data_IF_203952111992
#
_entry.id   IF_203952111992
#
_cell.length_a   1.000
_cell.length_b   1.000
_cell.length_c   1.000
_cell.angle_alpha   90.00
_cell.angle_beta   90.00
_cell.angle_gamma   90.00
#
_symmetry.space_group_name_H-M   'P 1'
#
loop_
_entity.id
_entity.type
_entity.pdbx_description
1 polymer ?
#
# COMPACT_ATOMS: atom_id res chain seq x y z
N UNK A 1 12.73 20.06 2.06
CA UNK A 1 11.31 19.30 1.85
C UNK A 1 11.25 20.67 0.56
N UNK A 2 10.86 19.93 0.10
CA UNK A 2 10.18 21.55 -1.70
C UNK A 2 9.04 21.92 -1.00
N UNK A 3 8.92 23.30 -1.55
CA UNK A 3 7.58 24.33 -1.17
C UNK A 3 6.29 24.00 -2.42
N UNK A 4 5.79 23.38 -1.53
CA UNK A 4 4.25 23.61 -2.27
C UNK A 4 3.15 24.51 -2.55
N UNK A 5 3.48 25.75 -1.57
CA UNK A 5 2.25 26.21 -1.16
C UNK A 5 1.81 27.28 -2.54
N UNK A 6 2.42 27.39 -3.36
CA UNK A 6 2.45 27.59 -4.91
C UNK A 6 1.68 26.98 -5.66
N UNK A 7 1.67 25.54 -5.78
CA UNK A 7 0.66 24.74 -6.64
C UNK A 7 -0.60 25.02 -6.27
N UNK A 8 -1.53 24.61 -6.91
CA UNK A 8 -2.98 24.45 -7.28
C UNK A 8 -3.09 23.52 -6.51
N UNK A 9 -4.55 23.64 -5.88
CA UNK A 9 -5.12 22.67 -4.73
C UNK A 9 -6.39 22.21 -5.82
N UNK A 10 -5.70 20.84 -6.51
CA UNK A 10 -6.11 19.69 -7.46
C UNK A 10 -6.82 18.17 -6.99
N UNK A 11 -7.77 17.57 -7.12
CA UNK A 11 -7.83 16.40 -6.73
C UNK A 11 -6.92 15.83 -7.61
N UNK A 12 -6.15 14.80 -6.60
CA UNK A 12 -5.01 13.93 -6.81
C UNK A 12 -5.31 12.56 -6.51
N UNK A 13 -5.25 11.55 -7.11
CA UNK A 13 -5.20 10.06 -7.04
C UNK A 13 -3.28 9.46 -7.46
N UNK A 14 -3.56 8.53 -6.97
CA UNK A 14 -2.17 7.52 -6.78
C UNK A 14 -2.93 5.88 -6.90
N UNK A 15 -2.42 5.26 -7.28
CA UNK A 15 -2.25 4.10 -7.51
C UNK A 15 -0.75 2.55 -7.21
N UNK A 16 -0.95 2.32 -6.16
CA UNK A 16 0.43 1.47 -5.84
C UNK A 16 0.13 0.18 -5.67
N UNK A 17 0.88 -1.28 -6.27
CA UNK A 17 0.42 -2.32 -5.91
C UNK A 17 1.92 -2.84 -5.84
N UNK A 18 1.72 -4.23 -5.16
CA UNK A 18 3.08 -5.06 -4.67
C UNK A 18 2.27 -7.03 -4.38
N UNK A 19 3.52 -7.23 -4.22
CA UNK A 19 2.65 -8.77 -3.35
C UNK A 19 3.64 -9.35 -2.61
N UNK A 20 3.33 -10.34 -1.99
CA UNK A 20 3.70 -11.05 -1.40
C UNK A 20 3.76 -12.78 -1.83
N UNK A 21 4.90 -13.59 -2.00
CA UNK A 21 5.23 -14.35 -2.78
C UNK A 21 5.90 -15.39 -1.06
N UNK A 22 4.86 -16.69 -1.56
CA UNK A 22 5.19 -17.62 -0.09
C UNK A 22 4.55 -19.03 -0.55
N UNK A 23 5.05 -19.83 0.49
CA UNK A 23 4.70 -21.27 -0.08
C UNK A 23 2.91 -21.48 -0.14
N UNK A 24 2.61 -22.45 -0.93
CA UNK A 24 1.36 -23.19 -1.08
C UNK A 24 0.35 -22.66 -0.03
N UNK A 25 1.01 -24.07 1.19
CA UNK A 25 0.59 -24.16 2.64
C UNK A 25 0.44 -22.41 3.18
N UNK A 26 1.14 -21.73 2.90
CA UNK A 26 1.06 -20.41 3.94
C UNK A 26 -0.12 -19.52 3.02
N UNK A 27 -0.15 -19.90 1.73
CA UNK A 27 -1.69 -19.28 1.23
C UNK A 27 -2.54 -19.97 1.41
N UNK A 28 -2.95 -20.97 1.66
CA UNK A 28 -4.13 -21.78 1.92
C UNK A 28 -4.63 -21.63 3.41
N UNK A 29 -3.78 -21.09 4.48
CA UNK A 29 -3.61 -20.97 5.70
C UNK A 29 -4.03 -19.80 5.67
N UNK A 30 -3.98 -18.93 5.11
CA UNK A 30 -4.39 -17.25 4.84
C UNK A 30 -6.16 -17.42 4.54
N UNK A 31 -6.60 -18.50 3.43
CA UNK A 31 -8.12 -18.30 3.03
C UNK A 31 -8.75 -19.09 4.27
N UNK A 32 -7.90 -20.41 5.20
CA UNK A 32 -8.90 -21.12 6.20
C UNK A 32 -8.83 -20.15 7.04
N UNK A 33 -8.03 -19.35 7.58
CA UNK A 33 -7.81 -18.60 9.05
C UNK A 33 -7.14 -19.32 9.80
N UNK A 34 -6.25 -20.43 9.52
CA UNK A 34 -5.55 -21.50 10.36
C UNK A 34 -4.43 -20.87 11.23
N UNK A 35 -4.13 -19.40 10.95
CA UNK A 35 -2.89 -18.84 11.37
C UNK A 35 -3.01 -18.34 12.76
N UNK A 36 -1.79 -18.44 13.57
CA UNK A 36 -2.00 -18.00 15.18
C UNK A 36 -2.32 -16.10 15.55
N UNK A 37 -1.95 -15.28 14.64
CA UNK A 37 -2.26 -13.83 14.91
C UNK A 37 -3.74 -13.57 14.27
N UNK A 38 -4.27 -14.75 13.99
CA UNK A 38 -5.78 -14.16 13.56
C UNK A 38 -6.20 -13.83 11.93
N UNK A 39 -7.00 -12.68 11.50
CA UNK A 39 -7.44 -12.17 10.23
C UNK A 39 -6.22 -11.49 9.77
N UNK A 40 -5.34 -12.18 9.04
CA UNK A 40 -4.50 -11.54 8.10
C UNK A 40 -4.96 -10.54 7.07
N UNK A 41 -6.26 -10.64 6.46
CA UNK A 41 -6.56 -9.72 5.26
C UNK A 41 -6.94 -8.34 6.04
N UNK A 42 -7.82 -9.14 7.25
CA UNK A 42 -8.75 -7.62 7.68
C UNK A 42 -7.42 -6.65 8.21
N UNK A 43 -6.07 -7.11 9.23
CA UNK A 43 -5.31 -6.52 10.06
C UNK A 43 -4.12 -5.72 8.47
N UNK A 44 -4.01 -6.59 7.88
CA UNK A 44 -3.01 -6.07 6.72
C UNK A 44 -3.83 -4.71 6.28
N UNK A 45 -5.32 -4.89 6.08
CA UNK A 45 -6.23 -3.72 5.16
C UNK A 45 -5.97 -2.74 5.95
N UNK A 46 -6.05 -2.49 7.48
CA UNK A 46 -6.00 -1.69 8.47
C UNK A 46 -4.75 -1.18 8.60
N UNK A 47 -3.65 -1.94 8.55
CA UNK A 47 -2.34 -1.36 8.66
C UNK A 47 -1.95 -0.76 7.62
N UNK A 48 -1.88 -1.18 6.24
CA UNK A 48 -2.20 -0.62 5.01
C UNK A 48 -2.80 1.32 5.11
N UNK A 49 -3.81 0.75 5.30
CA UNK A 49 -4.98 2.42 5.80
C UNK A 49 -4.27 2.94 6.62
N UNK A 50 -3.81 2.84 7.97
CA UNK A 50 -3.16 3.42 9.08
C UNK A 50 -1.95 4.33 8.76
N UNK A 51 -0.63 3.45 7.50
CA UNK A 51 0.30 3.40 6.81
C UNK A 51 0.27 4.66 6.10
N UNK A 52 -0.97 4.65 5.46
CA UNK A 52 -0.83 5.97 4.15
C UNK A 52 -1.16 7.19 5.25
N UNK A 53 -1.92 7.10 6.40
CA UNK A 53 -2.04 8.56 7.35
C UNK A 53 -0.89 8.98 7.93
N UNK A 54 -0.01 7.64 8.16
CA UNK A 54 1.21 8.43 8.96
C UNK A 54 2.26 8.79 7.84
N UNK A 55 2.66 8.40 6.13
CA UNK A 55 3.60 8.78 5.33
C UNK A 55 4.40 10.14 5.63
N UNK A 56 3.69 10.89 6.33
CA UNK A 56 4.84 12.02 6.89
C UNK A 56 5.88 12.04 7.83
N UNK A 57 5.61 10.65 8.97
CA UNK A 57 6.51 10.68 9.74
C UNK A 57 7.01 9.69 9.66
N UNK A 58 7.28 8.92 8.27
CA UNK A 58 7.95 7.65 8.11
C UNK A 58 9.17 8.18 6.96
N UNK A 59 8.86 9.47 6.43
CA UNK A 59 9.37 9.81 4.95
C UNK A 59 9.52 11.15 5.23
N UNK A 60 11.11 11.49 4.99
CA UNK A 60 11.23 12.52 5.96
C UNK A 60 11.28 13.96 5.21
N UNK A 61 10.73 13.90 3.75
CA UNK A 61 10.63 14.95 3.38
C UNK A 61 9.19 14.91 2.62
N UNK A 62 8.30 14.09 2.43
CA UNK A 62 6.75 14.38 2.60
C UNK A 62 5.97 15.24 3.53
N UNK A 63 4.80 15.98 2.59
CA UNK A 63 4.47 16.63 3.51
C UNK A 63 3.16 15.83 3.93
N UNK A 64 2.72 16.32 4.82
CA UNK A 64 1.50 15.97 5.78
C UNK A 64 0.36 16.14 5.11
N UNK A 65 -0.79 15.33 4.64
CA UNK A 65 -1.57 15.28 3.69
C UNK A 65 -2.82 15.17 4.35
N UNK A 66 -4.21 15.54 4.31
CA UNK A 66 -5.12 15.33 4.82
C UNK A 66 -6.25 14.45 3.68
N UNK A 67 -5.97 13.09 3.77
CA UNK A 67 -6.53 12.21 2.68
C UNK A 67 -8.09 12.04 2.70
N UNK A 68 -8.70 12.24 1.05
CA UNK A 68 -10.00 11.81 1.76
C UNK A 68 -10.35 10.44 1.23
N UNK A 69 -9.62 9.27 0.52
CA UNK A 69 -9.93 8.06 0.36
C UNK A 69 -8.54 7.20 0.87
N UNK A 70 -8.78 6.36 1.16
CA UNK A 70 -8.42 5.15 1.25
C UNK A 70 -8.66 3.70 1.17
N UNK A 71 -7.82 2.94 -0.04
CA UNK A 71 -8.50 2.00 -0.31
C UNK A 71 -7.49 0.88 -0.40
N UNK A 72 -7.32 -0.40 0.62
CA UNK A 72 -6.20 -1.32 0.29
C UNK A 72 -7.19 -2.77 -0.21
N UNK A 73 -7.16 -3.11 -1.44
CA UNK A 73 -7.41 -4.01 -1.60
C UNK A 73 -6.33 -5.65 -1.48
N UNK A 74 -6.74 -6.62 -1.47
CA UNK A 74 -5.81 -7.31 -1.14
C UNK A 74 -6.45 -8.92 -1.83
N UNK A 75 -6.04 -9.66 -2.51
CA UNK A 75 -6.32 -10.83 -3.17
C UNK A 75 -5.16 -12.16 -2.33
N UNK A 76 -5.50 -13.28 -1.93
CA UNK A 76 -4.91 -14.11 -2.09
C UNK A 76 -4.87 -15.11 -3.50
N UNK A 77 -4.12 -15.53 -3.72
CA UNK A 77 -3.67 -16.72 -4.66
C UNK A 77 -2.61 -18.14 -4.35
N UNK A 78 -2.75 -18.73 -5.33
CA UNK A 78 -1.82 -19.55 -4.99
C UNK A 78 -0.15 -19.41 -4.65
N UNK A 79 0.18 -19.46 -3.42
CA UNK A 79 1.36 -18.75 -3.05
C UNK A 79 1.87 -17.19 -3.50
N UNK A 80 1.12 -16.54 -3.75
CA UNK A 80 1.06 -15.37 -3.83
C UNK A 80 -0.29 -14.68 -2.71
N UNK A 81 0.29 -13.34 -2.50
CA UNK A 81 -0.83 -11.83 -1.42
C UNK A 81 -0.68 -10.83 -2.67
N UNK A 82 -1.99 -10.23 -3.39
CA UNK A 82 -1.38 -9.30 -4.33
C UNK A 82 -1.73 -8.30 -3.35
N UNK A 83 -1.21 -6.98 -3.59
CA UNK A 83 -2.00 -5.75 -2.58
C UNK A 83 -1.84 -4.67 -3.90
N UNK A 84 -2.92 -4.11 -3.32
CA UNK A 84 -3.76 -2.60 -4.14
C UNK A 84 -3.92 -1.59 -3.72
N UNK A 85 -3.06 -0.64 -3.75
CA UNK A 85 -3.56 0.35 -2.69
C UNK A 85 -3.79 1.69 -3.01
N UNK A 86 -5.37 2.25 -3.32
CA UNK A 86 -6.05 3.21 -4.11
C UNK A 86 -5.54 4.51 -3.03
N UNK A 87 -5.12 5.90 -3.08
CA UNK A 87 -5.13 6.77 -2.40
C UNK A 87 -5.45 8.06 -2.93
N UNK A 88 -6.55 8.81 -2.24
CA UNK A 88 -7.20 10.33 -2.82
C UNK A 88 -6.97 10.97 -2.18
N UNK A 89 -6.79 12.12 -2.45
CA UNK A 89 -7.15 13.72 -1.52
C UNK A 89 -6.84 14.55 -2.45
N UNK A 90 -7.76 16.16 -2.05
CA UNK A 90 -7.48 17.52 -2.92
C UNK A 90 -6.38 18.13 -2.14
N UNK A 91 -5.45 18.57 -2.79
CA UNK A 91 -4.47 19.20 -2.60
C UNK A 91 -3.58 19.78 -3.72
N UNK A 92 -2.05 20.19 -3.04
CA UNK A 92 -0.71 21.00 -3.37
C UNK A 92 0.15 19.97 -3.93
N UNK A 93 -0.09 19.05 -3.67
CA UNK A 93 0.93 17.52 -3.68
C UNK A 93 0.29 16.53 -3.77
N UNK A 94 1.08 15.73 -4.43
CA UNK A 94 0.14 13.86 -5.05
C UNK A 94 0.11 12.81 -3.19
N UNK A 95 -0.09 12.12 -3.98
CA UNK A 95 -0.27 10.82 -2.56
C UNK A 95 0.05 9.60 -3.30
N UNK A 96 1.63 9.58 -3.85
CA UNK A 96 2.13 8.43 -4.34
C UNK A 96 2.89 8.30 -3.29
N UNK A 97 3.40 8.53 -2.66
CA UNK A 97 4.22 8.10 -1.27
C UNK A 97 2.92 7.36 0.05
N UNK A 98 2.05 7.29 -0.41
CA UNK A 98 1.11 7.48 0.84
C UNK A 98 0.25 5.74 0.08
N UNK A 99 0.49 5.87 -1.15
CA UNK A 99 0.18 4.42 -2.07
C UNK A 99 1.16 3.52 -1.25
N UNK A 100 2.48 3.79 -2.08
CA UNK A 100 3.69 3.04 -1.66
C UNK A 100 3.72 2.50 -0.62
N UNK A 101 3.79 3.76 0.74
CA UNK A 101 3.70 3.13 2.21
C UNK A 101 2.46 2.45 2.81
N UNK A 102 1.30 2.45 2.01
CA UNK A 102 0.39 1.54 2.46
C UNK A 102 0.34 0.44 1.65
N UNK A 103 0.75 -0.34 0.47
CA UNK A 103 1.36 -1.79 0.17
C UNK A 103 2.43 -2.19 0.79
N UNK A 104 3.72 -1.26 1.16
CA UNK A 104 4.56 -1.73 1.97
C UNK A 104 4.53 -1.95 3.58
N UNK A 105 3.41 -1.67 4.11
CA UNK A 105 3.46 -1.78 5.56
C UNK A 105 2.36 -2.82 5.39
N UNK A 106 0.83 -3.06 5.04
CA UNK A 106 0.24 -4.27 4.22
C UNK A 106 0.90 -5.35 3.81
N UNK A 107 1.94 -5.18 3.13
CA UNK A 107 2.76 -6.75 3.14
C UNK A 107 3.56 -6.63 4.31
N UNK A 108 4.17 -6.21 4.86
CA UNK A 108 5.15 -6.28 6.34
C UNK A 108 4.40 -7.13 7.19
N UNK A 109 3.01 -6.54 7.20
CA UNK A 109 1.96 -7.21 8.10
C UNK A 109 1.87 -8.61 7.97
N UNK A 110 1.54 -9.15 6.74
CA UNK A 110 1.17 -9.80 6.13
C UNK A 110 2.21 -10.92 6.59
N UNK A 111 3.93 -10.57 6.15
CA UNK A 111 4.68 -10.78 6.77
C UNK A 111 4.76 -11.41 8.11
N UNK A 112 4.97 -10.47 9.08
CA UNK A 112 4.72 -10.71 10.41
C UNK A 112 3.51 -11.52 11.40
N UNK A 113 2.65 -11.61 10.20
CA UNK A 113 1.49 -12.75 10.55
C UNK A 113 1.79 -13.97 10.35
N UNK A 114 2.46 -14.25 9.49
CA UNK A 114 2.64 -15.53 8.37
C UNK A 114 4.03 -15.66 9.00
N UNK A 115 4.88 -15.50 9.35
CA UNK A 115 6.43 -15.54 9.53
C UNK A 115 6.55 -17.04 10.53
N UNK A 116 5.75 -17.59 11.53
CA UNK A 116 5.82 -18.63 12.40
C UNK A 116 5.58 -19.62 11.29
N UNK A 117 4.56 -19.61 9.82
CA UNK A 117 4.46 -20.91 9.19
C UNK A 117 5.77 -20.78 7.93
N UNK A 118 6.16 -19.50 7.64
CA UNK A 118 6.69 -19.34 6.68
C UNK A 118 7.79 -18.00 6.31
N UNK A 119 9.19 -18.32 7.02
CA UNK A 119 10.42 -17.50 6.67
C UNK A 119 10.54 -17.53 5.63
N UNK A 120 10.39 -17.75 4.34
CA UNK A 120 10.64 -17.76 3.06
C UNK A 120 10.27 -16.48 2.13
N UNK A 121 8.97 -16.34 2.66
CA UNK A 121 7.36 -14.86 1.95
C UNK A 121 9.03 -14.01 1.49
N UNK A 122 8.46 -13.59 -0.30
CA UNK A 122 9.51 -12.50 -0.52
C UNK A 122 8.27 -11.27 -0.60
N UNK A 123 8.53 -10.19 -0.17
CA UNK A 123 8.10 -8.86 -0.57
C UNK A 123 8.38 -8.37 -1.57
N UNK A 124 7.91 -8.40 -3.06
CA UNK A 124 8.54 -7.61 -3.97
C UNK A 124 7.76 -6.87 -4.85
N UNK A 125 8.06 -6.44 -5.83
CA UNK A 125 7.33 -5.50 -7.17
C UNK A 125 6.50 -4.49 -6.75
N UNK A 126 6.65 -3.60 -5.57
CA UNK A 126 6.46 -2.51 -5.19
C UNK A 126 6.62 -1.69 -6.20
N UNK A 127 5.41 -0.96 -6.76
CA UNK A 127 5.53 0.24 -7.89
C UNK A 127 4.55 1.22 -7.69
N UNK A 128 4.63 1.88 -7.98
CA UNK A 128 3.68 3.29 -8.56
C UNK A 128 3.05 2.70 -9.96
N UNK A 129 1.95 2.23 -9.99
CA UNK A 129 0.66 2.15 -10.89
C UNK A 129 0.28 2.85 -11.44
N UNK A 130 -0.49 4.00 -11.33
CA UNK A 130 -1.26 5.13 -11.94
C UNK A 130 -1.09 6.32 -10.51
N UNK A 131 -1.07 7.36 -11.15
CA UNK A 131 -1.01 8.64 -11.14
C UNK A 131 -1.90 9.90 -11.66
N UNK A 132 -2.92 10.55 -10.65
CA UNK A 132 -3.19 11.82 -11.92
C UNK A 132 -3.75 12.51 -10.80
N UNK A 133 -3.52 14.15 -11.17
CA UNK A 133 -3.40 15.40 -10.66
C UNK A 133 -2.71 16.05 -11.14
N UNK A 134 -2.40 17.33 -10.92
CA UNK A 134 -0.84 17.95 -10.50
C UNK A 134 -0.38 18.61 -11.92
N UNK A 135 0.25 19.30 -12.06
CA UNK A 135 1.26 19.75 -13.48
C UNK A 135 1.46 18.75 -13.86
N UNK A 136 2.01 17.44 -13.71
CA UNK A 136 2.62 16.59 -14.24
C UNK A 136 1.71 15.50 -15.08
N UNK A 137 0.51 15.91 -14.68
CA UNK A 137 -1.02 14.80 -15.70
C UNK A 137 -1.04 13.59 -14.65
N UNK A 138 -1.23 12.90 -15.76
CA UNK A 138 -1.63 11.54 -15.44
C UNK A 138 0.11 10.62 -16.06
N UNK A 139 -0.24 9.65 -15.09
CA UNK A 139 1.39 8.16 -14.99
C UNK A 139 0.45 7.23 -15.22
N UNK A 140 0.61 6.68 -16.27
CA UNK A 140 0.16 5.18 -16.33
C UNK A 140 1.50 3.94 -16.44
N UNK A 141 1.83 3.17 -15.39
CA UNK A 141 2.68 2.12 -15.87
C UNK A 141 2.48 1.30 -16.94
N UNK A 142 2.92 1.01 -17.94
CA UNK A 142 3.40 -0.01 -19.04
C UNK A 142 3.03 -1.02 -18.15
N UNK A 143 2.56 -2.32 -18.66
CA UNK A 143 2.47 -4.08 -18.15
C UNK A 143 3.50 -4.42 -18.88
#
# INVERSE_FOLDING_TARGET
MVNVGGKDITSRRAVARCNVQMSLATSAAITSASLPKGDVIATARIAGIQAAKKTSDLIPLCHPLMLSAVTVNIAVGEGVVSIEAIVETTGQTGVEMEALTACSVAALTIYDMCKSADKSMVIGELALWEKSGGRSGTFLRPE
#
